data_IF_784855727248
#
_entry.id   IF_784855727248
#
_cell.length_a   1.000
_cell.length_b   1.000
_cell.length_c   1.000
_cell.angle_alpha   90.00
_cell.angle_beta   90.00
_cell.angle_gamma   90.00
#
_symmetry.space_group_name_H-M   'P 1'
#
loop_
_entity.id
_entity.type
_entity.pdbx_description
1 polymer ?
#
# COMPACT_ATOMS: atom_id res chain seq x y z
N UNK A 1 -6.39 -25.12 36.72
CA UNK A 1 -5.62 -24.20 36.91
C UNK A 1 -4.05 -24.27 36.40
N UNK A 2 -3.82 -23.71 34.68
CA UNK A 2 -2.78 -24.39 34.39
C UNK A 2 -2.36 -22.57 33.93
N UNK A 3 -1.42 -21.89 34.50
CA UNK A 3 -1.60 -20.82 33.90
C UNK A 3 0.08 -21.12 32.83
N UNK A 4 -0.15 -20.85 32.30
CA UNK A 4 1.08 -20.39 30.88
C UNK A 4 1.63 -19.32 30.57
N UNK A 5 2.56 -18.85 31.57
CA UNK A 5 3.34 -17.46 31.07
C UNK A 5 3.51 -18.17 30.01
N UNK A 6 3.95 -17.57 28.90
CA UNK A 6 4.35 -17.41 27.38
C UNK A 6 5.33 -16.04 27.95
N UNK A 7 6.64 -16.15 28.48
CA UNK A 7 7.87 -15.19 28.25
C UNK A 7 8.09 -14.92 26.84
N UNK A 8 7.58 -13.99 26.68
CA UNK A 8 8.09 -13.73 24.82
C UNK A 8 9.72 -13.28 24.85
N UNK A 9 10.37 -14.53 24.54
CA UNK A 9 12.05 -14.71 24.30
C UNK A 9 12.06 -13.59 22.90
N UNK A 10 11.61 -12.63 22.99
CA UNK A 10 11.95 -11.78 21.53
C UNK A 10 13.50 -11.15 21.59
N UNK A 11 14.11 -12.22 20.61
CA UNK A 11 16.04 -11.69 20.29
C UNK A 11 15.60 -10.88 18.76
N UNK A 12 16.55 -9.73 19.97
CA UNK A 12 16.77 -9.00 18.29
C UNK A 12 17.74 -9.49 17.19
N UNK A 13 16.72 -9.09 15.62
CA UNK A 13 17.65 -9.39 14.89
C UNK A 13 18.93 -8.20 14.43
N UNK A 14 20.05 -7.73 15.51
CA UNK A 14 21.04 -7.07 15.22
C UNK A 14 21.03 -5.74 14.80
N UNK A 15 20.48 -4.47 15.42
CA UNK A 15 21.10 -3.05 14.86
C UNK A 15 20.86 -2.63 16.27
N UNK A 16 21.42 -2.87 17.65
CA UNK A 16 21.43 -2.03 18.54
C UNK A 16 22.79 -0.71 18.23
N UNK A 17 22.36 0.19 17.66
CA UNK A 17 23.01 0.99 17.57
C UNK A 17 22.57 2.56 18.22
N UNK A 18 23.18 2.80 19.20
CA UNK A 18 23.03 4.23 20.47
C UNK A 18 21.86 3.96 20.47
N UNK A 19 21.51 4.82 21.77
CA UNK A 19 19.99 5.50 22.13
C UNK A 19 20.44 7.12 21.58
N UNK A 20 20.16 7.22 20.69
CA UNK A 20 19.36 8.46 20.27
C UNK A 20 18.18 8.97 20.68
N UNK A 21 18.33 10.46 20.61
CA UNK A 21 16.90 11.33 21.17
C UNK A 21 15.26 10.49 20.33
N UNK A 22 15.17 9.87 19.69
CA UNK A 22 14.35 9.54 18.20
C UNK A 22 13.34 8.07 18.66
N UNK A 23 14.47 7.19 19.79
CA UNK A 23 14.11 5.82 19.58
C UNK A 23 12.18 5.99 20.68
N UNK A 24 12.02 6.74 21.73
CA UNK A 24 11.06 6.02 22.66
C UNK A 24 9.77 6.81 21.61
N UNK A 25 9.80 7.47 20.66
CA UNK A 25 8.85 8.13 19.77
C UNK A 25 8.40 6.67 18.79
N UNK A 26 9.43 6.33 18.27
CA UNK A 26 9.39 5.40 17.02
C UNK A 26 8.96 3.89 17.92
N UNK A 27 9.43 3.89 19.10
CA UNK A 27 8.63 2.48 19.23
C UNK A 27 7.78 2.54 20.39
N UNK A 28 6.95 3.52 20.40
CA UNK A 28 5.82 3.82 20.85
C UNK A 28 4.86 3.61 19.43
N UNK A 29 5.19 4.38 18.52
CA UNK A 29 4.79 3.91 17.09
C UNK A 29 4.81 2.67 16.39
N UNK A 30 5.77 1.99 16.86
CA UNK A 30 5.81 1.09 16.59
C UNK A 30 4.81 0.02 17.32
N UNK A 31 4.88 -0.46 18.34
CA UNK A 31 3.99 -0.89 19.59
C UNK A 31 2.88 -0.69 19.30
N UNK A 32 2.18 0.97 18.47
CA UNK A 32 0.61 0.64 18.39
C UNK A 32 0.51 0.15 16.95
N UNK A 33 1.49 0.00 15.91
CA UNK A 33 1.17 -0.32 14.83
C UNK A 33 1.30 -2.34 15.45
N UNK A 34 1.91 -2.99 15.63
CA UNK A 34 1.95 -3.81 16.43
C UNK A 34 0.58 -4.62 16.51
N UNK A 35 0.34 -4.21 17.97
CA UNK A 35 -0.91 -3.61 18.76
C UNK A 35 -2.21 -3.80 17.79
N UNK A 36 -2.31 -2.69 16.68
CA UNK A 36 -3.36 -2.34 15.30
C UNK A 36 -3.29 -3.71 14.67
N UNK A 37 -2.27 -4.32 14.40
CA UNK A 37 -2.27 -6.08 13.64
C UNK A 37 -2.75 -6.76 14.25
N UNK A 38 -3.10 -7.08 15.37
CA UNK A 38 -3.50 -8.09 15.88
C UNK A 38 -4.33 -8.15 17.15
N UNK A 39 -3.98 -7.38 18.25
CA UNK A 39 -4.69 -7.65 19.47
C UNK A 39 -5.80 -6.48 19.93
N UNK A 40 -5.71 -5.35 19.15
CA UNK A 40 -6.73 -4.44 18.83
C UNK A 40 -8.19 -4.65 18.03
N UNK A 41 -7.68 -5.26 17.41
CA UNK A 41 -9.19 -5.79 16.31
C UNK A 41 -10.28 -7.05 16.86
N UNK A 42 -9.51 -7.78 17.75
CA UNK A 42 -10.81 -8.88 18.74
C UNK A 42 -10.97 -8.21 20.16
N UNK A 43 -10.27 -7.23 20.55
CA UNK A 43 -10.79 -6.69 21.80
C UNK A 43 -12.30 -5.74 22.30
N UNK A 44 -12.43 -6.38 23.22
CA UNK A 44 -13.77 -5.22 23.73
C UNK A 44 -14.04 -3.95 23.79
N UNK A 45 -14.74 -2.95 23.72
CA UNK A 45 -14.70 -1.94 23.24
C UNK A 45 -13.80 -0.96 24.19
N UNK A 46 -14.55 -1.94 25.70
CA UNK A 46 -14.20 -0.67 26.72
C UNK A 46 -12.88 -0.81 27.12
N UNK A 47 -11.96 -2.13 26.78
CA UNK A 47 -10.98 -2.60 26.75
C UNK A 47 -10.02 -1.68 25.94
N UNK A 48 -10.58 -1.89 24.74
CA UNK A 48 -9.84 -0.95 23.68
C UNK A 48 -9.63 0.68 23.74
N UNK A 49 -10.48 1.20 24.40
CA UNK A 49 -10.48 2.09 24.81
C UNK A 49 -9.48 2.66 25.74
N UNK A 50 -9.93 2.02 26.90
CA UNK A 50 -8.62 2.38 28.34
C UNK A 50 -7.15 1.96 27.58
N UNK A 51 -7.08 0.92 26.61
CA UNK A 51 -5.73 0.81 26.45
C UNK A 51 -5.04 1.64 25.74
N UNK A 52 -5.89 2.36 24.54
CA UNK A 52 -5.75 3.42 23.69
C UNK A 52 -5.22 4.87 24.44
N UNK A 53 -5.68 5.07 25.64
CA UNK A 53 -5.51 6.19 26.97
C UNK A 53 -4.43 5.43 27.66
N UNK A 54 -3.94 4.53 27.79
CA UNK A 54 -2.51 4.30 28.07
C UNK A 54 -1.46 4.57 27.10
N UNK A 55 -1.85 4.23 25.56
CA UNK A 55 -0.91 4.66 24.75
C UNK A 55 -1.07 6.12 24.77
N UNK A 56 -1.95 7.31 24.84
CA UNK A 56 -1.83 8.39 24.67
C UNK A 56 -1.23 9.39 26.34
N UNK A 57 -1.66 8.47 27.25
CA UNK A 57 -0.49 8.43 28.51
C UNK A 57 0.75 8.97 27.92
N UNK A 58 1.42 7.71 27.49
CA UNK A 58 2.74 7.39 27.07
C UNK A 58 3.35 8.30 25.93
N UNK A 59 2.87 8.79 25.07
CA UNK A 59 2.63 9.63 24.11
C UNK A 59 2.52 11.34 24.69
N UNK A 60 1.96 11.34 25.36
CA UNK A 60 1.92 12.93 26.18
C UNK A 60 3.46 12.87 26.89
N UNK A 61 3.98 11.93 27.61
CA UNK A 61 5.57 12.01 27.71
C UNK A 61 6.35 12.40 26.82
N UNK A 62 6.63 11.94 25.76
CA UNK A 62 7.19 12.52 24.42
C UNK A 62 7.34 13.90 24.23
N UNK A 63 8.94 13.77 23.99
CA UNK A 63 9.29 15.48 24.02
C UNK A 63 9.37 15.64 22.05
N UNK A 64 9.43 14.55 21.55
CA UNK A 64 9.57 14.87 19.62
C UNK A 64 8.52 14.04 18.96
N UNK A 65 7.23 14.88 19.61
CA UNK A 65 5.91 14.41 18.80
C UNK A 65 5.50 14.05 17.47
N UNK A 66 6.41 15.18 16.84
CA UNK A 66 6.52 14.87 15.27
C UNK A 66 6.77 14.12 14.82
N UNK A 67 8.38 13.04 15.42
CA UNK A 67 8.88 11.86 15.03
C UNK A 67 7.45 10.83 15.21
N UNK A 68 7.00 10.69 16.35
CA UNK A 68 5.93 9.79 16.65
C UNK A 68 4.82 10.12 15.34
N UNK A 69 4.51 11.24 14.94
CA UNK A 69 3.80 11.52 14.15
C UNK A 69 4.10 11.01 12.94
N UNK A 70 5.29 11.06 12.48
CA UNK A 70 5.99 10.43 11.02
C UNK A 70 5.73 9.05 11.04
N UNK A 71 5.96 8.25 12.21
CA UNK A 71 6.30 7.32 12.41
C UNK A 71 4.79 6.39 11.79
N UNK A 72 4.01 6.82 13.12
CA UNK A 72 2.60 6.89 13.20
C UNK A 72 1.83 6.85 11.25
N UNK A 73 2.17 8.01 11.04
CA UNK A 73 1.78 7.99 9.53
C UNK A 73 2.24 7.01 8.52
N UNK A 74 3.21 6.34 8.75
CA UNK A 74 4.17 5.72 7.79
C UNK A 74 3.18 4.44 7.93
N UNK A 75 3.10 4.11 9.06
CA UNK A 75 2.58 2.46 9.71
C UNK A 75 0.99 2.37 9.18
N UNK A 76 0.20 3.54 9.45
CA UNK A 76 -1.30 3.47 9.20
C UNK A 76 -0.96 3.57 7.31
N UNK A 77 -0.65 4.60 6.86
CA UNK A 77 -0.41 4.16 5.12
C UNK A 77 0.01 3.02 4.46
N UNK A 78 0.30 1.96 5.36
CA UNK A 78 1.26 0.45 5.26
C UNK A 78 -0.12 -0.20 5.38
N UNK A 79 -0.84 0.17 6.81
CA UNK A 79 -2.21 -1.05 6.94
C UNK A 79 -3.01 -0.83 5.69
N UNK A 80 -3.05 0.53 5.55
CA UNK A 80 -4.22 1.44 4.76
C UNK A 80 -4.58 0.68 3.32
N UNK A 81 -3.13 0.85 2.74
CA UNK A 81 -2.70 -0.05 1.42
C UNK A 81 -2.57 -1.17 0.95
N UNK A 82 -2.01 -2.24 2.23
CA UNK A 82 -1.88 -3.70 2.30
C UNK A 82 -3.44 -4.55 2.27
N UNK A 83 -4.93 -3.18 2.53
CA UNK A 83 -6.12 -4.12 2.99
C UNK A 83 -6.16 -4.78 4.30
N UNK A 84 -5.10 -4.69 5.49
CA UNK A 84 -4.26 -5.26 6.13
C UNK A 84 -4.72 -4.39 8.09
N UNK A 85 -5.95 -3.73 7.49
CA UNK A 85 -5.75 -2.93 8.86
C UNK A 85 -6.95 -3.73 9.53
N UNK A 86 -7.03 -3.06 11.13
CA UNK A 86 -7.48 -3.38 11.79
C UNK A 86 -9.37 -2.82 11.46
N UNK A 87 -10.04 -3.11 11.97
CA UNK A 87 -11.90 -2.14 11.88
C UNK A 87 -11.35 -0.91 11.32
N UNK A 88 -11.80 0.14 10.75
CA UNK A 88 -11.60 1.44 10.50
C UNK A 88 -11.89 2.68 11.70
N UNK A 89 -12.53 2.12 12.45
CA UNK A 89 -13.09 2.39 13.91
C UNK A 89 -12.37 2.51 14.83
N UNK A 90 -11.48 1.61 14.99
CA UNK A 90 -10.40 1.67 15.62
C UNK A 90 -8.78 2.93 15.71
N UNK A 91 -8.79 3.06 14.02
CA UNK A 91 -7.92 3.68 13.81
C UNK A 91 -8.56 5.29 13.95
N UNK A 92 -9.59 5.63 13.42
CA UNK A 92 -10.55 6.42 13.69
C UNK A 92 -10.61 6.81 15.24
N UNK A 93 -10.99 6.24 16.18
CA UNK A 93 -10.59 6.41 17.51
C UNK A 93 -9.43 6.63 18.11
N UNK A 94 -8.29 6.56 17.81
CA UNK A 94 -6.94 5.92 18.00
C UNK A 94 -6.58 7.46 17.56
N UNK A 95 -7.27 8.21 16.01
CA UNK A 95 -6.88 9.55 15.48
C UNK A 95 -7.62 10.50 16.15
N UNK A 96 -8.90 9.97 16.42
CA UNK A 96 -9.56 11.22 17.37
C UNK A 96 -8.80 11.28 18.79
N UNK A 97 -8.53 10.90 19.79
CA UNK A 97 -7.67 11.01 20.77
C UNK A 97 -6.42 11.63 20.38
N UNK A 98 -5.41 11.68 19.38
CA UNK A 98 -4.42 12.32 18.98
C UNK A 98 -4.67 13.17 18.56
N UNK A 99 -5.98 14.02 18.16
CA UNK A 99 -6.44 15.11 17.86
C UNK A 99 -6.82 15.55 19.17
N UNK A 100 -7.49 15.45 19.90
CA UNK A 100 -8.04 16.00 20.79
C UNK A 100 -6.42 16.23 21.77
N UNK A 101 -5.44 15.47 22.06
CA UNK A 101 -3.69 15.97 22.08
C UNK A 101 -3.31 17.02 21.46
N UNK A 102 -3.23 16.72 20.30
CA UNK A 102 -2.51 17.72 19.20
C UNK A 102 -3.09 18.63 18.24
N UNK A 103 -4.27 18.71 18.51
CA UNK A 103 -5.19 19.41 17.75
C UNK A 103 -4.88 18.61 15.99
N UNK A 104 -5.97 18.71 15.31
CA UNK A 104 -6.31 18.70 14.01
C UNK A 104 -5.45 19.30 12.88
N UNK A 105 -4.22 20.14 13.40
CA UNK A 105 -2.95 20.16 11.95
C UNK A 105 -2.57 18.74 12.19
N UNK A 106 -1.93 18.44 13.59
CA UNK A 106 -1.43 16.69 13.36
C UNK A 106 -1.79 15.88 12.70
N UNK A 107 -3.32 15.45 12.43
CA UNK A 107 -4.41 14.60 12.49
C UNK A 107 -4.88 15.31 10.99
N UNK A 108 -4.55 15.64 10.63
CA UNK A 108 -5.20 16.62 9.22
C UNK A 108 -4.66 15.77 8.01
N UNK A 109 -3.21 15.26 7.96
CA UNK A 109 -2.71 14.20 7.08
C UNK A 109 -3.73 12.76 7.05
N UNK A 110 -3.33 11.83 8.37
CA UNK A 110 -4.24 11.18 8.35
C UNK A 110 -5.69 10.48 8.18
N UNK A 111 -6.27 11.35 8.55
CA UNK A 111 -7.87 12.30 7.89
C UNK A 111 -7.84 12.08 6.78
N UNK A 112 -7.18 12.68 5.85
CA UNK A 112 -7.07 12.63 4.34
C UNK A 112 -6.92 11.15 3.76
N UNK A 113 -6.15 10.40 4.67
CA UNK A 113 -5.91 9.18 3.90
C UNK A 113 -6.95 8.69 4.03
N UNK A 114 -7.90 8.52 5.11
CA UNK A 114 -9.42 7.68 4.57
C UNK A 114 -10.11 8.20 3.39
N UNK A 115 -10.32 9.76 3.71
CA UNK A 115 -10.87 10.28 2.66
C UNK A 115 -10.58 10.28 1.05
N UNK A 116 -9.36 10.36 1.21
CA UNK A 116 -9.17 9.53 -0.42
C UNK A 116 -9.12 8.03 -0.61
N UNK A 117 -9.06 7.00 0.41
CA UNK A 117 -9.71 5.69 0.24
C UNK A 117 -11.45 5.76 -0.51
N UNK A 118 -12.02 5.91 0.61
CA UNK A 118 -13.27 6.05 0.66
C UNK A 118 -13.59 7.06 -0.98
N UNK A 119 -12.86 7.97 -1.33
CA UNK A 119 -13.56 8.91 -2.59
C UNK A 119 -12.91 8.06 -3.81
N UNK A 120 -11.72 7.74 -3.79
CA UNK A 120 -11.20 6.59 -4.58
C UNK A 120 -12.15 5.31 -4.63
N UNK A 121 -12.81 4.62 -3.97
CA UNK A 121 -13.59 3.56 -4.21
C UNK A 121 -14.87 4.00 -4.70
N UNK A 122 -15.67 5.09 -4.38
CA UNK A 122 -16.85 5.97 -5.35
C UNK A 122 -16.49 5.96 -7.22
N UNK A 123 -15.02 6.81 -6.82
CA UNK A 123 -14.69 7.27 -8.14
C UNK A 123 -14.15 5.83 -9.28
N UNK A 124 -13.68 4.70 -8.44
CA UNK A 124 -13.34 3.17 -9.41
C UNK A 124 -14.70 2.33 -9.85
N UNK A 125 -15.83 2.79 -8.78
CA UNK A 125 -17.08 2.53 -9.32
C UNK A 125 -17.25 3.09 -10.34
N UNK A 126 -17.33 4.52 -10.69
CA UNK A 126 -18.38 5.10 -11.03
C UNK A 126 -17.79 4.83 -12.82
N UNK A 127 -16.18 5.08 -12.69
CA UNK A 127 -15.03 4.26 -13.67
C UNK A 127 -15.74 2.99 -14.25
N UNK A 128 -15.88 2.09 -13.37
CA UNK A 128 -16.45 0.89 -13.66
C UNK A 128 -17.62 0.80 -14.67
N UNK A 129 -18.35 1.38 -13.79
CA UNK A 129 -19.93 2.16 -14.55
C UNK A 129 -19.83 2.73 -16.04
N UNK A 130 -19.03 3.33 -16.44
CA UNK A 130 -18.63 3.85 -17.41
C UNK A 130 -18.71 3.29 -18.56
N UNK A 131 -17.35 2.48 -18.02
CA UNK A 131 -16.84 1.25 -18.58
C UNK A 131 -17.51 0.08 -19.15
N UNK A 132 -18.33 -0.15 -18.01
CA UNK A 132 -19.95 -1.50 -18.28
C UNK A 132 -20.74 -1.36 -18.96
N UNK A 133 -21.13 0.05 -19.03
CA UNK A 133 -22.62 0.21 -19.70
C UNK A 133 -22.00 0.52 -20.79
N UNK A 134 -21.07 0.80 -21.98
CA UNK A 134 -20.88 0.88 -23.06
C UNK A 134 -21.14 -0.73 -24.01
N UNK A 135 -21.50 -1.15 -23.62
CA UNK A 135 -21.82 -3.01 -24.02
C UNK A 135 -23.14 -2.30 -24.91
N UNK A 136 -24.09 -1.23 -25.78
CA UNK A 136 -25.03 -1.53 -26.18
C UNK A 136 -25.46 -0.28 -26.66
N UNK A 137 -24.47 0.73 -27.03
CA UNK A 137 -24.57 1.37 -27.69
C UNK A 137 -23.49 1.96 -29.32
N UNK A 138 -23.69 1.79 -30.00
CA UNK A 138 -22.76 1.80 -31.71
C UNK A 138 -22.46 3.07 -31.50
N UNK A 139 -21.46 3.59 -31.41
CA UNK A 139 -20.60 4.62 -31.57
C UNK A 139 -19.28 4.83 -32.00
N UNK A 140 -18.49 4.88 -32.89
CA UNK A 140 -17.18 4.84 -32.82
C UNK A 140 -15.78 5.36 -32.44
N UNK A 141 -15.22 5.00 -31.35
CA UNK A 141 -13.80 5.30 -31.20
C UNK A 141 -13.94 4.33 -29.92
N UNK A 142 -14.36 2.81 -29.96
CA UNK A 142 -13.87 1.98 -29.06
C UNK A 142 -12.37 1.30 -29.27
N UNK A 143 -11.49 1.81 -29.00
CA UNK A 143 -9.77 1.20 -28.28
C UNK A 143 -10.41 -0.10 -28.34
N UNK A 144 -9.49 -1.39 -28.64
CA UNK A 144 -9.95 -2.82 -28.51
C UNK A 144 -10.05 -3.58 -27.20
N UNK A 145 -10.91 -2.88 -26.31
CA UNK A 145 -10.89 -2.98 -25.10
C UNK A 145 -10.79 -4.78 -24.79
N UNK A 146 -11.50 -5.43 -25.64
CA UNK A 146 -11.04 -7.11 -25.65
C UNK A 146 -9.90 -7.75 -25.58
N UNK A 147 -8.43 -6.24 -25.09
CA UNK A 147 -7.12 -7.00 -25.17
C UNK A 147 -6.83 -6.56 -24.11
N UNK A 148 -7.82 -5.46 -23.36
CA UNK A 148 -7.28 -4.92 -22.36
C UNK A 148 -6.98 -5.89 -20.79
N UNK A 149 -6.38 -5.49 -19.96
CA UNK A 149 -6.49 -6.50 -18.34
C UNK A 149 -7.69 -5.71 -17.83
N UNK A 150 -7.95 -6.57 -17.05
CA UNK A 150 -9.31 -6.43 -16.03
C UNK A 150 -8.30 -5.00 -14.92
N UNK A 151 -8.36 -4.09 -14.41
CA UNK A 151 -8.29 -2.74 -13.83
C UNK A 151 -8.59 -2.30 -12.61
N UNK A 152 -7.96 -2.38 -11.82
CA UNK A 152 -8.41 -1.49 -10.56
C UNK A 152 -7.62 -0.32 -9.90
N UNK A 153 -8.16 1.25 -9.24
CA UNK A 153 -6.78 1.66 -9.28
C UNK A 153 -7.30 2.84 -7.64
N UNK A 154 -6.15 2.98 -6.92
CA UNK A 154 -6.45 3.73 -5.64
C UNK A 154 -5.56 4.61 -5.57
N UNK A 155 -6.54 5.85 -6.00
CA UNK A 155 -6.48 6.99 -6.27
C UNK A 155 -6.11 8.02 -5.15
N UNK A 156 -5.23 8.59 -5.14
CA UNK A 156 -4.73 9.15 -3.60
C UNK A 156 -4.06 10.50 -3.57
N UNK A 157 -4.71 11.48 -2.53
CA UNK A 157 -3.53 12.44 -2.65
C UNK A 157 -2.26 12.49 -1.78
N UNK A 158 -1.15 13.03 -3.40
CA UNK A 158 -0.14 13.40 -2.50
C UNK A 158 0.53 13.92 -1.43
N UNK A 159 0.05 14.84 -1.19
CA UNK A 159 0.63 15.73 0.44
C UNK A 159 -0.01 15.26 1.60
N UNK A 160 -1.37 14.19 1.43
CA UNK A 160 -1.63 13.36 2.43
C UNK A 160 -0.52 12.16 2.92
N UNK A 161 -0.08 11.87 1.52
CA UNK A 161 0.50 10.49 1.57
C UNK A 161 2.30 10.50 1.60
N UNK A 162 2.74 11.47 1.53
CA UNK A 162 4.04 11.93 1.20
C UNK A 162 4.96 11.50 2.38
N UNK A 163 5.82 11.02 1.83
CA UNK A 163 7.05 9.89 2.96
C UNK A 163 6.54 8.86 2.98
N UNK A 164 5.11 8.11 2.75
CA UNK A 164 4.49 6.52 3.05
C UNK A 164 4.98 6.18 1.87
N UNK A 165 4.25 6.86 0.39
CA UNK A 165 4.52 6.01 -1.02
C UNK A 165 5.69 7.09 -1.90
N UNK A 166 6.05 6.13 -2.23
CA UNK A 166 7.35 6.50 -3.39
C UNK A 166 7.19 5.65 -4.27
N UNK A 167 6.87 6.55 -5.80
CA UNK A 167 6.41 5.88 -7.18
C UNK A 167 8.34 5.28 -7.26
N UNK A 168 7.81 3.62 -7.65
CA UNK A 168 8.77 2.61 -8.24
C UNK A 168 9.16 3.02 -9.25
N UNK A 169 10.65 2.92 -9.99
CA UNK A 169 10.68 3.35 -11.83
C UNK A 169 9.96 1.59 -12.45
N UNK A 170 8.85 2.00 -13.25
CA UNK A 170 8.84 0.83 -14.43
C UNK A 170 9.41 1.42 -15.98
N UNK A 171 9.60 1.02 -16.58
CA UNK A 171 10.28 1.57 -17.79
C UNK A 171 9.36 0.78 -19.08
N UNK A 172 8.84 -0.26 -18.67
CA UNK A 172 7.78 -1.22 -20.02
C UNK A 172 6.73 -1.99 -19.21
N UNK A 173 5.54 -1.89 -19.58
CA UNK A 173 4.61 -2.70 -18.92
C UNK A 173 3.97 -3.87 -20.01
N UNK A 174 3.57 -4.50 -19.81
CA UNK A 174 2.98 -5.72 -20.75
C UNK A 174 1.59 -4.55 -21.35
N UNK A 175 1.66 -5.01 -22.99
CA UNK A 175 0.41 -4.12 -23.69
C UNK A 175 -0.77 -3.90 -22.94
N UNK A 176 -1.56 -4.97 -22.25
CA UNK A 176 -2.57 -5.04 -21.75
C UNK A 176 -3.39 -3.92 -20.40
N UNK A 177 -1.88 -4.00 -19.98
CA UNK A 177 -1.85 -3.39 -18.74
C UNK A 177 -1.87 -2.00 -19.15
N UNK A 178 -0.92 -1.67 -20.00
CA UNK A 178 -0.46 -0.43 -20.80
C UNK A 178 -1.98 0.56 -20.95
N UNK A 179 -2.35 -0.22 -22.02
CA UNK A 179 -3.93 0.23 -22.52
C UNK A 179 -4.50 0.34 -21.50
N UNK A 180 -4.70 -0.64 -20.37
CA UNK A 180 -5.81 0.06 -19.17
C UNK A 180 -5.51 1.37 -18.39
N UNK A 181 -4.29 1.42 -18.17
CA UNK A 181 -3.73 2.66 -17.82
C UNK A 181 -3.83 3.86 -18.43
N UNK A 182 -3.98 3.35 -19.75
CA UNK A 182 -3.81 5.08 -20.59
C UNK A 182 -5.45 5.67 -20.74
N UNK A 183 -6.69 3.92 -20.70
CA UNK A 183 -7.69 4.34 -20.92
C UNK A 183 -8.27 5.52 -19.00
N UNK A 184 -7.36 4.60 -17.67
CA UNK A 184 -7.86 5.28 -16.82
C UNK A 184 -7.64 6.62 -16.78
N UNK A 185 -6.23 7.16 -17.20
CA UNK A 185 -5.55 8.53 -17.49
C UNK A 185 -6.58 9.20 -18.36
N UNK A 186 -7.13 8.72 -19.17
CA UNK A 186 -8.01 9.95 -20.15
C UNK A 186 -9.27 9.91 -19.46
N UNK A 187 -9.99 8.73 -18.75
CA UNK A 187 -10.95 9.30 -18.00
C UNK A 187 -10.97 9.73 -16.64
N UNK A 188 -9.79 9.66 -16.26
CA UNK A 188 -9.74 10.86 -15.40
C UNK A 188 -8.99 12.29 -15.42
N UNK A 189 -8.65 12.10 -16.19
CA UNK A 189 -8.27 13.64 -16.80
C UNK A 189 -9.38 14.68 -17.44
N UNK A 190 -10.66 13.83 -18.31
CA UNK A 190 -12.07 14.58 -18.50
C UNK A 190 -12.44 15.11 -17.27
N UNK A 191 -12.19 14.60 -15.96
CA UNK A 191 -12.99 14.82 -15.08
C UNK A 191 -12.20 16.35 -13.95
N UNK A 192 -10.93 16.01 -13.88
CA UNK A 192 -10.01 16.56 -13.17
C UNK A 192 -9.08 17.36 -14.20
N UNK A 193 -8.85 18.83 -13.95
CA UNK A 193 -8.58 19.66 -15.21
C UNK A 193 -7.02 19.78 -14.01
N UNK A 194 -6.26 19.96 -14.80
CA UNK A 194 -4.81 20.73 -14.36
C UNK A 194 -4.22 19.57 -13.46
N UNK A 195 -4.80 18.48 -13.08
CA UNK A 195 -4.13 17.28 -12.52
C UNK A 195 -3.84 16.20 -13.29
N UNK A 196 -2.24 15.38 -12.07
CA UNK A 196 -1.91 14.56 -13.06
C UNK A 196 -1.24 13.28 -12.44
N UNK A 197 -1.45 12.42 -12.93
CA UNK A 197 -1.69 10.86 -11.75
C UNK A 197 -0.14 10.60 -12.04
N UNK A 198 0.44 10.23 -10.88
CA UNK A 198 1.48 9.45 -11.04
C UNK A 198 1.87 7.60 -10.59
N UNK A 199 1.75 6.82 -10.87
CA UNK A 199 1.49 5.34 -10.61
C UNK A 199 2.71 5.19 -9.80
N UNK A 200 2.11 4.73 -8.88
CA UNK A 200 3.17 4.01 -7.74
C UNK A 200 3.16 1.67 -7.74
N UNK A 201 3.72 1.98 -9.31
CA UNK A 201 4.50 0.45 -9.21
C UNK A 201 4.34 -0.59 -8.68
N UNK A 202 5.24 0.48 -7.54
CA UNK A 202 5.90 -0.95 -6.38
C UNK A 202 5.02 -0.91 -5.33
N UNK A 203 3.73 -0.51 -5.51
CA UNK A 203 2.46 -0.97 -4.79
C UNK A 203 1.52 -1.68 -5.17
N UNK A 204 1.96 -1.89 -6.50
CA UNK A 204 0.74 -2.66 -7.07
C UNK A 204 0.63 -4.28 -7.00
N UNK A 205 -0.45 -5.02 -7.50
CA UNK A 205 -0.34 -6.56 -7.63
C UNK A 205 -1.51 -6.62 -8.70
N UNK A 206 -0.74 -8.01 -9.39
CA UNK A 206 -1.47 -8.60 -10.35
C UNK A 206 -2.21 -10.10 -9.84
N UNK A 207 -3.12 -10.63 -10.66
CA UNK A 207 -3.39 -11.59 -11.04
C UNK A 207 -3.59 -12.37 -12.55
N UNK A 208 -2.21 -12.84 -12.43
CA UNK A 208 -2.43 -13.96 -13.57
C UNK A 208 -2.64 -15.39 -14.04
N UNK A 209 -2.89 -16.01 -14.77
CA UNK A 209 -3.20 -17.04 -15.25
C UNK A 209 -2.03 -17.28 -16.44
N UNK A 210 -1.23 -18.49 -15.67
CA UNK A 210 0.17 -18.85 -16.32
C UNK A 210 -0.28 -20.70 -16.80
N UNK A 211 0.05 -21.18 -17.48
CA UNK A 211 0.44 -22.02 -18.70
C UNK A 211 1.96 -22.96 -18.25
N UNK A 212 1.90 -23.68 -17.32
CA UNK A 212 3.31 -24.00 -17.01
C UNK A 212 3.91 -25.57 -17.50
N UNK A 213 4.36 -25.63 -18.20
CA UNK A 213 4.76 -26.93 -19.21
C UNK A 213 3.65 -27.43 -19.87
N UNK A 214 2.90 -28.87 -19.68
CA UNK A 214 2.04 -29.24 -20.35
C UNK A 214 1.14 -29.20 -19.26
N UNK A 215 0.42 -28.94 -18.36
CA UNK A 215 -0.28 -28.87 -17.73
C UNK A 215 -1.45 -28.25 -18.53
N UNK A 216 -2.68 -29.21 -18.31
CA UNK A 216 -3.56 -28.78 -18.95
C UNK A 216 -4.73 -28.11 -18.20
N UNK A 217 -4.44 -27.29 -17.06
CA UNK A 217 -4.96 -26.59 -16.13
C UNK A 217 -4.06 -25.55 -16.04
N UNK A 218 -4.78 -24.18 -16.23
CA UNK A 218 -3.40 -22.72 -15.61
C UNK A 218 -3.43 -22.76 -14.19
N UNK A 219 -1.64 -21.94 -13.78
CA UNK A 219 -2.17 -21.72 -12.11
C UNK A 219 -2.19 -20.19 -12.34
N UNK A 220 -3.26 -20.12 -11.07
CA UNK A 220 -3.35 -18.94 -10.85
C UNK A 220 -2.59 -18.08 -9.68
N UNK A 221 -2.26 -17.10 -10.30
CA UNK A 221 -1.04 -16.41 -9.41
C UNK A 221 -0.99 -15.23 -9.03
N UNK A 222 -1.15 -14.94 -7.37
CA UNK A 222 -1.18 -13.64 -7.21
C UNK A 222 0.38 -13.07 -6.83
N UNK A 223 0.56 -11.81 -7.87
CA UNK A 223 2.06 -11.34 -7.79
C UNK A 223 2.56 -10.07 -7.59
N UNK A 224 3.20 -9.10 -7.39
CA UNK A 224 3.40 -7.83 -7.77
C UNK A 224 3.79 -7.21 -8.83
N UNK A 225 3.45 -6.29 -9.15
CA UNK A 225 3.57 -5.76 -10.84
C UNK A 225 4.97 -5.64 -11.38
N UNK A 226 6.36 -6.24 -10.74
CA UNK A 226 7.39 -6.26 -11.27
C UNK A 226 7.35 -7.86 -11.54
N UNK A 227 6.92 -8.38 -10.73
CA UNK A 227 7.19 -9.90 -11.16
C UNK A 227 5.92 -10.56 -12.12
N UNK A 228 4.94 -9.73 -12.17
CA UNK A 228 3.96 -9.70 -13.70
C UNK A 228 5.19 -9.51 -14.40
N UNK A 229 5.65 -8.17 -15.11
CA UNK A 229 6.50 -7.61 -15.55
C UNK A 229 7.66 -8.92 -16.07
N UNK A 230 8.37 -9.50 -15.11
CA UNK A 230 9.41 -10.52 -15.79
C UNK A 230 8.32 -11.84 -16.40
N UNK A 231 7.54 -12.07 -15.84
CA UNK A 231 6.40 -13.31 -15.91
C UNK A 231 5.92 -12.97 -17.49
N UNK A 232 5.52 -11.99 -17.59
CA UNK A 232 4.88 -11.78 -19.15
C UNK A 232 6.46 -11.71 -19.90
N UNK A 233 7.70 -11.50 -19.83
CA UNK A 233 8.57 -12.03 -20.73
C UNK A 233 9.09 -12.93 -21.09
N UNK A 234 8.18 -14.10 -20.71
CA UNK A 234 8.73 -15.60 -21.05
C UNK A 234 7.34 -15.89 -21.97
N UNK A 235 6.51 -15.26 -22.26
CA UNK A 235 5.58 -15.20 -23.40
C UNK A 235 6.27 -15.48 -24.62
N UNK A 236 7.26 -14.72 -24.71
CA UNK A 236 8.10 -14.77 -26.43
C UNK A 236 9.76 -15.01 -26.07
N UNK A 237 10.21 -15.84 -25.01
CA UNK A 237 11.01 -16.35 -24.83
C UNK A 237 11.49 -17.27 -23.65
N UNK A 238 12.13 -18.61 -24.09
CA UNK A 238 12.10 -19.25 -22.71
C UNK A 238 13.48 -19.16 -21.95
N UNK A 239 14.27 -18.35 -22.24
CA UNK A 239 15.73 -17.71 -21.20
C UNK A 239 15.70 -15.76 -21.42
N UNK A 240 15.47 -15.46 -20.34
CA UNK A 240 15.63 -13.96 -20.13
C UNK A 240 16.76 -13.55 -19.83
N UNK A 241 17.74 -12.85 -20.36
CA UNK A 241 18.91 -12.24 -19.42
C UNK A 241 18.41 -11.49 -18.45
N UNK A 242 18.98 -11.41 -17.19
CA UNK A 242 19.27 -10.04 -15.99
C UNK A 242 19.19 -8.87 -16.93
N UNK A 243 19.85 -8.41 -17.48
CA UNK A 243 19.59 -7.35 -18.19
C UNK A 243 18.73 -6.79 -18.95
N UNK A 244 17.88 -7.45 -19.44
CA UNK A 244 16.80 -7.57 -20.04
C UNK A 244 15.64 -7.13 -19.31
N UNK A 245 15.62 -7.96 -18.06
CA UNK A 245 14.58 -8.17 -17.11
C UNK A 245 15.05 -6.50 -16.34
N UNK A 246 16.17 -6.06 -16.22
CA UNK A 246 16.37 -5.01 -15.44
C UNK A 246 16.02 -3.50 -16.63
N UNK A 247 16.16 -3.65 -17.80
CA UNK A 247 16.12 -3.07 -18.95
C UNK A 247 14.09 -2.73 -18.63
N UNK A 248 13.07 -3.63 -18.42
CA UNK A 248 12.01 -3.22 -18.59
C UNK A 248 11.00 -3.12 -17.20
N UNK A 249 11.47 -3.23 -15.97
CA UNK A 249 11.67 -3.10 -14.92
C UNK A 249 11.58 -1.93 -14.19
N UNK A 250 13.33 -1.08 -14.58
CA UNK A 250 13.57 0.03 -14.37
C UNK A 250 14.68 -0.11 -12.51
N UNK A 251 14.33 -1.79 -12.82
CA UNK A 251 14.74 -1.45 -11.21
C UNK A 251 16.52 -1.30 -10.94
N UNK A 252 17.22 -0.98 -9.74
CA UNK A 252 18.44 -0.80 -9.60
C UNK A 252 19.11 -1.83 -9.29
N UNK A 253 20.00 -2.60 -9.72
CA UNK A 253 20.97 -3.76 -9.48
C UNK A 253 21.22 -3.71 -7.58
N UNK A 254 21.03 -4.47 -6.92
CA UNK A 254 21.50 -4.35 -5.68
C UNK A 254 22.98 -4.66 -5.69
N UNK A 255 23.52 -3.65 -6.01
CA UNK A 255 25.29 -3.59 -5.19
C UNK A 255 25.08 -3.67 -3.60
N UNK A 256 25.69 -4.43 -3.55
CA UNK A 256 26.11 -5.05 -2.36
C UNK A 256 25.92 -6.41 -1.95
N UNK A 257 27.02 -8.00 -2.48
CA UNK A 257 27.50 -8.53 -1.28
C UNK A 257 28.45 -8.54 -1.84
N UNK A 258 29.21 -7.91 -0.92
CA UNK A 258 30.73 -7.95 -0.22
C UNK A 258 30.91 -9.75 0.44
N UNK A 259 31.35 -10.27 -0.74
CA UNK A 259 32.04 -11.56 -0.62
C UNK A 259 33.01 -11.13 -0.08
N UNK A 260 33.37 -11.13 1.58
CA UNK A 260 34.67 -11.00 2.13
C UNK A 260 34.62 -12.01 2.00
N UNK A 261 36.03 -12.22 1.63
CA UNK A 261 37.07 -13.61 1.13
C UNK A 261 37.61 -14.25 2.36
#
# INVERSE_FOLDING_TARGET
MQALVRVLNWQEPGRLAAAGPNRAPESLSLYVDERMKGEFKDMEAARLEASLDDVIALFRCLSAKDVFEEHYKNATARRLLSGRMPSEDVERLMISKLKAECGAAFTSKLEGMFMDLSKSAIFMEQYHTARGSSGSSGGAAVHDRRHMADFDATVLTSSNWAGSIQAGPVAQLPPPVSAALADFEAYYGERFNGRRLTWCYNKGTAEMRAWIGATSRPYELLVSTYQMIILYSFNSATEVSYKYVRARTGTRACGHARVHG
#
